data_IF_127401275243
#
_entry.id   IF_127401275243
#
_cell.length_a   1.000
_cell.length_b   1.000
_cell.length_c   1.000
_cell.angle_alpha   90.00
_cell.angle_beta   90.00
_cell.angle_gamma   90.00
#
_symmetry.space_group_name_H-M   'P 1'
#
loop_
_entity.id
_entity.type
_entity.pdbx_description
1 polymer ?
#
# COMPACT_ATOMS: atom_id res chain seq x y z
N UNK A 1 2.85 -18.16 -21.47
CA UNK A 1 2.74 -18.46 -23.05
C UNK A 1 3.45 -16.91 -23.64
N UNK A 2 2.71 -15.94 -22.86
CA UNK A 2 3.25 -14.20 -23.81
C UNK A 2 4.21 -14.20 -23.48
N UNK A 3 4.71 -13.90 -21.99
CA UNK A 3 5.93 -13.33 -21.52
C UNK A 3 7.52 -14.40 -22.59
N UNK A 4 7.11 -15.42 -22.63
CA UNK A 4 8.56 -16.48 -23.36
C UNK A 4 8.69 -15.85 -24.71
N UNK A 5 7.60 -15.81 -25.66
CA UNK A 5 7.74 -14.86 -26.64
C UNK A 5 8.57 -13.70 -26.76
N UNK A 6 8.19 -12.58 -25.83
CA UNK A 6 8.86 -11.39 -25.26
C UNK A 6 10.36 -11.44 -24.93
N UNK A 7 10.55 -12.51 -24.48
CA UNK A 7 11.86 -12.92 -24.05
C UNK A 7 12.94 -13.23 -24.67
N UNK A 8 12.32 -14.18 -26.11
CA UNK A 8 12.74 -14.89 -27.12
C UNK A 8 13.32 -13.72 -27.88
N UNK A 9 12.37 -12.96 -28.48
CA UNK A 9 12.46 -11.96 -29.52
C UNK A 9 13.50 -10.73 -28.85
N UNK A 10 13.59 -10.98 -27.64
CA UNK A 10 14.37 -9.66 -27.31
C UNK A 10 16.05 -10.20 -26.86
N UNK A 11 16.04 -11.45 -26.75
CA UNK A 11 17.61 -12.02 -26.90
C UNK A 11 18.13 -12.40 -28.58
N UNK A 12 17.12 -12.16 -29.23
CA UNK A 12 17.65 -12.49 -30.61
C UNK A 12 18.29 -11.08 -31.02
N UNK A 13 17.04 -9.99 -30.48
CA UNK A 13 17.64 -8.46 -30.83
C UNK A 13 19.13 -7.93 -30.24
N UNK A 14 19.48 -8.46 -28.94
CA UNK A 14 20.78 -8.27 -28.36
C UNK A 14 21.84 -8.63 -28.86
N UNK A 15 21.85 -10.12 -29.70
CA UNK A 15 22.29 -10.88 -30.47
C UNK A 15 22.53 -10.41 -31.32
N UNK A 16 22.08 -10.07 -32.24
CA UNK A 16 22.05 -8.71 -33.37
C UNK A 16 23.17 -7.51 -33.37
N UNK A 17 22.49 -7.22 -32.17
CA UNK A 17 23.26 -5.90 -31.60
C UNK A 17 24.58 -6.15 -31.25
N UNK A 18 25.20 -7.29 -30.85
CA UNK A 18 26.25 -7.61 -30.55
C UNK A 18 27.25 -8.06 -31.62
N UNK A 19 26.62 -9.02 -32.55
CA UNK A 19 27.44 -9.19 -33.88
C UNK A 19 27.54 -7.43 -34.61
N UNK A 20 26.69 -6.70 -34.67
CA UNK A 20 26.39 -5.18 -35.39
C UNK A 20 28.19 -4.44 -34.34
N UNK A 21 28.11 -4.92 -33.35
CA UNK A 21 29.09 -3.69 -32.34
C UNK A 21 30.41 -4.58 -31.98
N UNK A 22 30.53 -5.82 -33.06
CA UNK A 22 32.19 -6.45 -33.16
C UNK A 22 32.59 -6.58 -34.40
N UNK A 23 31.39 -6.71 -35.54
CA UNK A 23 31.79 -5.99 -36.75
C UNK A 23 32.67 -4.73 -36.87
N UNK A 24 31.32 -3.95 -36.38
CA UNK A 24 32.21 -2.19 -36.08
C UNK A 24 33.53 -2.22 -36.01
N UNK A 25 33.71 -2.79 -34.50
CA UNK A 25 35.28 -2.66 -33.92
C UNK A 25 36.11 -3.30 -34.85
N UNK A 26 35.64 -4.68 -35.16
CA UNK A 26 36.54 -5.33 -36.54
C UNK A 26 36.79 -4.23 -37.75
N UNK A 27 36.09 -3.46 -37.96
CA UNK A 27 36.14 -2.45 -39.68
C UNK A 27 36.82 -1.66 -39.20
N UNK A 28 36.70 -0.78 -38.04
CA UNK A 28 37.39 0.28 -37.41
C UNK A 28 39.09 -0.05 -37.59
N UNK A 29 39.18 -1.23 -36.65
CA UNK A 29 40.26 -1.86 -35.96
C UNK A 29 41.39 -2.31 -37.80
N UNK A 30 40.49 -2.79 -38.77
CA UNK A 30 40.91 -2.83 -40.18
C UNK A 30 41.39 -1.81 -40.87
N UNK A 31 40.75 -0.62 -40.64
CA UNK A 31 40.86 0.69 -41.52
C UNK A 31 41.76 1.60 -40.79
N UNK A 32 42.11 1.32 -39.64
CA UNK A 32 43.19 1.95 -38.77
C UNK A 32 44.64 1.18 -39.07
N UNK A 33 44.53 -0.01 -39.31
CA UNK A 33 45.54 -0.82 -40.19
C UNK A 33 46.02 -0.64 -41.34
N UNK A 34 45.08 -0.68 -42.00
CA UNK A 34 45.38 -0.07 -43.80
C UNK A 34 46.01 1.12 -43.69
N UNK A 35 45.23 1.82 -43.05
CA UNK A 35 45.44 3.33 -43.37
C UNK A 35 47.03 3.76 -42.88
N UNK A 36 47.72 3.44 -41.38
CA UNK A 36 48.80 2.98 -40.88
C UNK A 36 49.97 2.70 -41.94
N UNK A 37 49.06 1.32 -42.61
CA UNK A 37 50.31 0.80 -43.35
C UNK A 37 50.70 1.66 -45.14
N UNK A 38 49.60 2.42 -45.70
CA UNK A 38 49.02 2.86 -46.54
C UNK A 38 49.66 4.07 -46.34
N UNK A 39 50.03 5.06 -45.13
CA UNK A 39 50.63 6.14 -44.70
C UNK A 39 51.77 5.75 -44.42
N UNK A 40 52.56 4.99 -44.04
CA UNK A 40 54.46 4.91 -43.85
C UNK A 40 54.47 4.31 -45.43
N UNK A 41 53.97 4.03 -46.43
CA UNK A 41 54.42 3.78 -47.72
C UNK A 41 55.67 5.24 -48.20
N UNK A 42 54.40 6.39 -48.11
CA UNK A 42 55.00 7.45 -48.57
C UNK A 42 56.53 8.13 -47.26
N UNK A 43 55.51 7.95 -46.15
CA UNK A 43 56.88 8.16 -45.28
C UNK A 43 58.32 7.71 -45.19
N UNK A 44 58.21 6.44 -45.38
CA UNK A 44 59.98 5.91 -45.35
C UNK A 44 60.05 6.27 -47.28
N UNK A 45 59.18 5.44 -47.70
CA UNK A 45 59.55 5.79 -49.68
C UNK A 45 60.57 7.04 -50.16
N UNK A 46 59.70 7.71 -49.71
CA UNK A 46 60.38 9.46 -50.10
C UNK A 46 61.81 9.49 -50.18
N UNK A 47 62.37 9.52 -48.31
CA UNK A 47 63.48 9.80 -47.94
C UNK A 47 64.66 8.49 -48.24
N UNK A 48 64.18 7.67 -48.36
CA UNK A 48 65.09 6.60 -48.61
C UNK A 48 65.62 6.63 -49.96
N UNK A 49 65.56 7.45 -50.71
CA UNK A 49 66.05 7.70 -51.73
C UNK A 49 66.92 9.05 -52.20
N UNK A 50 67.34 10.08 -50.88
CA UNK A 50 67.65 10.37 -50.60
C UNK A 50 69.10 10.12 -49.42
N UNK A 51 70.74 10.29 -50.55
CA UNK A 51 71.45 10.01 -49.87
C UNK A 51 71.93 10.88 -48.43
N UNK A 52 72.48 10.23 -47.00
CA UNK A 52 72.75 10.84 -46.02
C UNK A 52 71.85 11.68 -44.86
N UNK A 53 70.60 12.05 -45.62
CA UNK A 53 69.61 12.86 -44.85
C UNK A 53 68.69 11.68 -44.87
N UNK A 54 68.03 10.96 -45.75
CA UNK A 54 66.80 10.34 -45.57
C UNK A 54 66.10 9.65 -44.18
N UNK A 55 67.44 9.16 -43.67
CA UNK A 55 67.14 8.66 -42.15
C UNK A 55 66.80 9.48 -41.65
N UNK A 56 66.87 10.72 -41.71
CA UNK A 56 66.55 12.30 -40.00
C UNK A 56 65.31 12.67 -41.24
N UNK A 57 64.81 12.37 -42.32
CA UNK A 57 63.74 13.36 -42.64
C UNK A 57 62.76 11.93 -42.48
N UNK A 58 62.67 10.71 -42.56
CA UNK A 58 61.82 9.37 -41.76
C UNK A 58 62.11 9.55 -40.45
N UNK A 59 62.54 9.82 -39.74
CA UNK A 59 62.25 10.18 -38.34
C UNK A 59 61.59 11.29 -38.09
N UNK A 60 61.83 12.43 -38.82
CA UNK A 60 60.76 13.74 -38.52
C UNK A 60 59.44 13.50 -39.31
N UNK A 61 59.52 12.81 -40.13
CA UNK A 61 58.43 12.31 -40.91
C UNK A 61 57.32 11.03 -40.02
N UNK A 62 58.19 10.72 -39.24
CA UNK A 62 57.23 9.36 -38.28
C UNK A 62 56.63 10.53 -36.79
N UNK A 63 57.25 11.57 -36.66
CA UNK A 63 56.98 12.56 -35.48
C UNK A 63 55.93 12.82 -35.80
N UNK A 64 55.98 13.80 -37.12
CA UNK A 64 54.63 14.19 -37.77
C UNK A 64 53.54 13.84 -37.73
N UNK A 65 53.87 12.51 -38.59
CA UNK A 65 52.68 11.58 -38.73
C UNK A 65 51.75 11.55 -37.32
N UNK A 66 52.99 10.89 -36.15
CA UNK A 66 52.07 10.65 -34.99
C UNK A 66 51.56 11.67 -34.09
N UNK A 67 52.28 12.85 -33.83
CA UNK A 67 51.54 14.17 -33.82
C UNK A 67 50.01 14.32 -34.27
N UNK A 68 50.51 14.49 -35.54
CA UNK A 68 49.16 14.96 -36.15
C UNK A 68 48.05 13.78 -35.98
N UNK A 69 48.36 12.62 -36.07
CA UNK A 69 47.31 11.70 -35.60
C UNK A 69 47.06 11.86 -34.44
N UNK A 70 47.56 11.68 -33.39
CA UNK A 70 47.02 12.00 -32.16
C UNK A 70 46.32 13.09 -31.97
N UNK A 71 46.49 14.15 -32.09
CA UNK A 71 46.06 15.54 -31.59
C UNK A 71 44.64 15.21 -32.78
N UNK A 72 44.52 14.75 -33.89
CA UNK A 72 42.95 14.64 -34.52
C UNK A 72 42.15 13.80 -34.41
N UNK A 73 43.05 12.48 -33.77
CA UNK A 73 42.15 11.29 -32.97
C UNK A 73 41.48 12.13 -31.81
N UNK A 74 42.60 13.07 -30.75
CA UNK A 74 41.69 13.54 -29.93
C UNK A 74 40.24 14.33 -30.05
N UNK A 75 40.97 14.82 -31.26
CA UNK A 75 39.74 15.94 -31.96
C UNK A 75 38.68 15.51 -32.71
N UNK A 76 38.49 14.36 -32.77
CA UNK A 76 37.69 12.72 -33.52
C UNK A 76 36.83 12.55 -32.56
N UNK A 77 37.64 12.14 -31.14
CA UNK A 77 36.71 11.60 -30.15
C UNK A 77 35.76 12.28 -29.93
N UNK A 78 36.12 13.98 -29.52
CA UNK A 78 35.14 14.87 -29.06
C UNK A 78 34.36 15.21 -30.67
N UNK A 79 34.44 15.26 -31.16
CA UNK A 79 33.09 15.14 -32.18
C UNK A 79 32.50 13.78 -31.90
N UNK A 80 32.77 12.75 -32.10
CA UNK A 80 32.17 11.70 -32.46
C UNK A 80 31.22 11.37 -30.57
N UNK A 81 31.45 11.80 -29.85
CA UNK A 81 31.22 11.70 -28.37
C UNK A 81 29.34 11.96 -28.57
N UNK A 82 28.78 10.47 -28.07
CA UNK A 82 27.21 10.47 -28.33
C UNK A 82 26.62 11.73 -27.30
N UNK A 83 25.82 12.47 -27.63
CA UNK A 83 24.68 13.06 -26.74
C UNK A 83 23.64 12.28 -26.20
N UNK A 84 23.94 12.65 -24.35
CA UNK A 84 22.93 11.50 -24.00
C UNK A 84 21.53 12.38 -23.77
N UNK A 85 20.57 12.00 -24.26
CA UNK A 85 18.92 12.75 -24.17
C UNK A 85 18.43 12.37 -22.50
N UNK A 86 18.41 13.46 -21.45
CA UNK A 86 18.40 13.10 -20.63
C UNK A 86 16.66 13.35 -20.57
N UNK A 87 16.05 13.28 -21.65
CA UNK A 87 14.29 13.64 -21.60
C UNK A 87 13.60 11.83 -21.15
N UNK A 88 14.42 11.11 -20.96
CA UNK A 88 13.76 10.00 -20.40
C UNK A 88 13.61 10.05 -18.77
N UNK A 89 13.14 10.79 -18.21
CA UNK A 89 13.16 11.07 -16.67
C UNK A 89 12.38 9.68 -16.15
N UNK A 90 12.38 8.44 -16.30
CA UNK A 90 12.21 7.81 -15.33
C UNK A 90 12.68 7.84 -13.99
N UNK A 91 12.00 8.84 -13.39
CA UNK A 91 12.15 9.22 -11.45
C UNK A 91 12.91 7.90 -11.17
N UNK A 92 14.11 7.37 -11.09
CA UNK A 92 15.58 6.91 -9.95
C UNK A 92 16.74 7.31 -11.00
N UNK A 93 17.28 8.20 -10.06
CA UNK A 93 18.33 9.06 -8.85
C UNK A 93 19.66 8.52 -9.82
N UNK A 94 19.84 7.33 -10.58
CA UNK A 94 21.32 7.54 -10.91
C UNK A 94 21.43 7.65 -12.54
N UNK A 95 21.36 9.60 -12.50
CA UNK A 95 22.17 10.48 -13.44
C UNK A 95 23.52 9.98 -13.58
N UNK A 96 23.70 9.23 -14.70
CA UNK A 96 25.45 9.11 -14.37
C UNK A 96 26.18 10.64 -15.30
N UNK A 97 27.32 10.94 -14.69
CA UNK A 97 28.22 11.86 -14.82
C UNK A 97 28.35 12.59 -16.36
N UNK A 98 27.43 13.47 -16.53
CA UNK A 98 27.61 14.24 -17.71
C UNK A 98 28.88 14.94 -18.20
N UNK A 99 28.96 15.32 -17.33
CA UNK A 99 30.09 16.51 -17.24
C UNK A 99 31.12 16.72 -18.50
N UNK A 100 31.57 15.54 -18.80
CA UNK A 100 32.17 15.25 -19.93
C UNK A 100 31.67 15.34 -21.22
N UNK A 101 30.65 15.33 -21.48
CA UNK A 101 29.97 15.39 -22.12
C UNK A 101 29.30 16.77 -23.34
N UNK A 102 28.88 17.57 -21.96
CA UNK A 102 29.06 19.39 -22.21
C UNK A 102 29.66 19.50 -22.26
N UNK A 103 31.36 19.10 -21.45
CA UNK A 103 32.79 19.84 -22.11
C UNK A 103 32.84 19.97 -23.26
N UNK A 104 32.93 18.82 -23.92
CA UNK A 104 32.60 17.97 -25.52
C UNK A 104 31.87 19.48 -26.19
N UNK A 105 30.77 19.34 -25.72
CA UNK A 105 29.90 20.30 -26.97
C UNK A 105 29.96 21.42 -26.98
N UNK A 106 30.16 22.52 -25.73
CA UNK A 106 30.97 23.46 -25.89
C UNK A 106 32.46 23.60 -26.44
N UNK A 107 32.87 23.09 -26.24
CA UNK A 107 34.84 22.57 -26.98
C UNK A 107 34.46 22.58 -28.56
N UNK A 108 33.63 21.90 -28.89
CA UNK A 108 33.38 21.28 -30.35
C UNK A 108 33.29 22.96 -30.74
N UNK A 109 31.88 23.58 -30.07
CA UNK A 109 31.38 24.71 -30.73
C UNK A 109 32.81 25.73 -30.92
N UNK A 110 33.39 25.57 -30.14
CA UNK A 110 34.76 26.49 -29.91
C UNK A 110 36.03 26.40 -31.28
N UNK A 111 36.23 25.09 -31.47
CA UNK A 111 37.03 24.75 -32.56
C UNK A 111 36.73 25.12 -33.66
N UNK A 112 35.10 24.69 -33.72
CA UNK A 112 34.52 25.13 -34.95
C UNK A 112 34.01 26.34 -35.50
N UNK A 113 34.05 27.27 -34.36
CA UNK A 113 33.89 28.51 -34.26
C UNK A 113 35.08 29.47 -34.60
N UNK A 114 36.13 28.59 -34.25
CA UNK A 114 37.73 29.55 -34.22
C UNK A 114 38.11 28.85 -36.03
N UNK A 115 37.83 27.53 -36.00
CA UNK A 115 38.49 27.27 -37.47
C UNK A 115 37.83 28.24 -38.51
N UNK A 116 36.38 28.23 -38.49
CA UNK A 116 35.76 29.00 -39.54
C UNK A 116 36.03 30.17 -39.46
N UNK A 117 36.51 31.05 -38.27
CA UNK A 117 37.28 32.59 -38.72
C UNK A 117 38.64 32.55 -38.91
N UNK A 118 39.38 31.83 -38.66
CA UNK A 118 40.52 31.73 -39.17
C UNK A 118 40.81 30.90 -40.31
N UNK A 119 40.26 30.28 -40.88
CA UNK A 119 40.27 29.13 -42.07
C UNK A 119 40.98 29.68 -43.46
N UNK A 120 41.26 31.41 -43.55
CA UNK A 120 42.08 31.56 -44.83
C UNK A 120 43.50 31.34 -43.98
N UNK A 121 43.89 31.25 -43.11
CA UNK A 121 45.16 31.13 -42.41
C UNK A 121 46.02 30.01 -42.40
N UNK A 122 44.45 28.87 -42.44
CA UNK A 122 45.30 27.76 -42.08
C UNK A 122 46.25 27.03 -43.64
N UNK A 123 46.45 27.76 -44.98
CA UNK A 123 47.09 27.18 -45.79
C UNK A 123 48.53 27.69 -45.33
N UNK A 124 48.61 29.15 -44.80
CA UNK A 124 49.65 29.69 -44.41
C UNK A 124 50.69 29.23 -43.41
N UNK A 125 49.78 28.10 -42.24
CA UNK A 125 50.66 27.68 -41.58
C UNK A 125 51.23 26.04 -41.46
N UNK A 126 50.71 25.81 -42.78
CA UNK A 126 50.78 24.20 -43.60
C UNK A 126 52.51 24.47 -44.71
N UNK A 127 52.24 25.66 -45.32
CA UNK A 127 53.42 26.13 -46.42
C UNK A 127 54.65 26.60 -45.42
N UNK A 128 54.55 27.28 -43.63
CA UNK A 128 55.51 27.65 -42.94
C UNK A 128 55.76 26.54 -42.21
N UNK A 129 54.87 25.15 -42.21
CA UNK A 129 55.83 24.10 -41.10
C UNK A 129 56.21 23.30 -42.29
N UNK A 130 56.34 23.45 -43.39
CA UNK A 130 56.77 22.68 -44.73
C UNK A 130 58.96 23.41 -44.48
N UNK A 131 58.68 24.78 -44.31
CA UNK A 131 59.55 25.60 -44.76
C UNK A 131 60.71 25.07 -43.44
N UNK A 132 60.17 24.87 -42.23
CA UNK A 132 60.83 24.88 -40.96
C UNK A 132 61.38 23.31 -41.10
N UNK A 133 60.86 22.56 -41.73
CA UNK A 133 61.00 21.17 -42.02
C UNK A 133 62.59 21.30 -42.72
N UNK A 134 62.26 22.09 -44.04
CA UNK A 134 63.51 22.02 -44.92
C UNK A 134 64.61 22.74 -44.29
N UNK A 135 64.46 24.02 -43.25
CA UNK A 135 65.48 24.73 -42.86
C UNK A 135 66.19 23.52 -41.72
N UNK A 136 65.37 22.73 -41.48
CA UNK A 136 65.76 22.13 -39.91
C UNK A 136 66.55 20.86 -40.68
N UNK A 137 66.54 20.27 -41.65
CA UNK A 137 67.22 19.35 -42.20
C UNK A 137 68.32 20.07 -43.31
N UNK A 138 68.45 21.02 -43.16
CA UNK A 138 69.42 22.02 -44.34
C UNK A 138 68.86 21.18 -45.82
N UNK A 139 68.00 20.81 -45.97
CA UNK A 139 67.53 20.21 -47.40
C UNK A 139 66.57 21.02 -48.14
N UNK A 140 66.90 21.66 -49.36
CA UNK A 140 66.23 22.70 -49.91
C UNK A 140 65.36 22.25 -51.21
N UNK A 141 65.09 21.13 -50.84
CA UNK A 141 63.82 20.34 -51.88
C UNK A 141 62.59 20.47 -51.90
N UNK A 142 61.81 21.20 -52.81
CA UNK A 142 60.50 21.41 -53.15
C UNK A 142 59.19 20.35 -52.65
N UNK A 143 60.35 19.10 -52.85
CA UNK A 143 59.52 18.07 -52.69
C UNK A 143 59.52 17.84 -51.30
N UNK A 144 60.16 18.02 -50.52
CA UNK A 144 60.21 18.28 -48.89
C UNK A 144 58.85 18.62 -48.81
N UNK A 145 58.69 19.88 -48.91
CA UNK A 145 57.89 20.99 -48.21
C UNK A 145 56.18 19.73 -48.55
N UNK A 146 56.01 19.34 -49.97
CA UNK A 146 54.80 18.57 -50.13
C UNK A 146 54.58 17.32 -49.35
N UNK A 147 55.91 16.89 -49.54
CA UNK A 147 55.99 15.29 -48.22
C UNK A 147 55.92 16.14 -46.99
N UNK A 148 56.35 17.01 -46.14
CA UNK A 148 55.76 17.20 -44.68
C UNK A 148 54.33 17.63 -44.98
N UNK A 149 53.59 18.69 -45.72
CA UNK A 149 52.38 18.87 -45.63
C UNK A 149 51.45 17.48 -45.86
N UNK A 150 51.90 17.06 -46.62
CA UNK A 150 51.14 15.83 -47.09
C UNK A 150 50.99 14.58 -46.04
N UNK A 151 52.00 14.33 -45.14
CA UNK A 151 51.90 13.37 -44.24
C UNK A 151 50.80 14.40 -42.67
N UNK A 152 51.12 15.60 -42.38
CA UNK A 152 50.50 15.89 -41.29
C UNK A 152 48.94 16.17 -42.11
N UNK A 153 48.30 16.53 -43.17
CA UNK A 153 47.05 16.12 -43.76
C UNK A 153 46.92 15.01 -43.44
N UNK A 154 47.27 13.84 -44.03
CA UNK A 154 46.93 12.54 -44.43
C UNK A 154 46.64 12.00 -43.18
N UNK A 155 47.68 11.94 -41.79
CA UNK A 155 47.88 11.61 -40.68
C UNK A 155 46.67 12.40 -39.57
N UNK A 156 46.41 13.37 -39.94
CA UNK A 156 45.39 13.64 -39.32
C UNK A 156 44.05 13.73 -39.81
N UNK A 157 43.53 13.75 -41.16
CA UNK A 157 42.58 12.96 -41.24
C UNK A 157 42.11 11.58 -40.85
N UNK A 158 43.58 10.71 -40.87
CA UNK A 158 43.23 9.18 -40.40
C UNK A 158 42.77 9.51 -39.56
N UNK A 159 43.59 10.24 -37.94
CA UNK A 159 43.30 10.26 -36.42
C UNK A 159 41.66 10.84 -36.33
N UNK A 160 41.33 12.14 -37.29
CA UNK A 160 40.18 12.19 -36.73
C UNK A 160 38.84 11.39 -37.25
N UNK A 161 39.28 10.51 -38.41
CA UNK A 161 38.69 9.42 -38.73
C UNK A 161 38.15 8.57 -38.09
N UNK A 162 39.45 7.91 -37.75
CA UNK A 162 39.60 7.06 -36.65
C UNK A 162 38.84 7.25 -35.32
N UNK A 163 39.57 8.34 -34.74
CA UNK A 163 38.42 8.79 -33.56
C UNK A 163 37.49 8.99 -33.39
N UNK A 164 36.58 9.63 -34.11
CA UNK A 164 35.35 10.03 -34.45
C UNK A 164 34.55 8.60 -34.62
N UNK A 165 35.17 7.70 -35.32
CA UNK A 165 34.76 6.25 -35.47
C UNK A 165 34.22 5.58 -34.27
N UNK A 166 35.50 5.20 -33.97
CA UNK A 166 35.80 4.67 -32.73
C UNK A 166 35.09 5.49 -31.13
N UNK A 167 34.70 6.65 -31.15
CA UNK A 167 34.08 7.05 -29.57
C UNK A 167 32.49 6.50 -30.20
N UNK A 168 32.24 6.69 -31.45
CA UNK A 168 30.48 6.97 -32.06
C UNK A 168 30.37 5.57 -31.89
N UNK A 169 31.33 4.10 -32.76
CA UNK A 169 30.29 2.95 -33.12
C UNK A 169 30.95 1.89 -31.80
N UNK A 170 31.91 2.06 -31.16
CA UNK A 170 32.58 1.35 -30.27
C UNK A 170 32.55 1.93 -28.86
N UNK A 171 32.68 3.02 -28.21
CA UNK A 171 32.96 3.46 -26.85
C UNK A 171 31.56 3.86 -26.42
N UNK A 172 30.88 4.54 -27.59
CA UNK A 172 29.34 4.91 -27.19
C UNK A 172 28.37 3.34 -26.81
N UNK A 173 28.47 2.52 -27.55
CA UNK A 173 27.89 1.18 -27.18
C UNK A 173 28.73 0.56 -26.21
N UNK A 174 29.72 0.73 -25.76
CA UNK A 174 30.13 0.47 -24.38
C UNK A 174 29.92 1.07 -23.00
N UNK A 175 29.60 2.25 -23.28
CA UNK A 175 29.00 3.02 -22.69
C UNK A 175 27.47 2.81 -21.95
N UNK A 176 26.75 2.46 -23.12
CA UNK A 176 24.96 1.97 -22.75
C UNK A 176 25.09 0.74 -22.13
N UNK A 177 26.26 0.02 -22.53
CA UNK A 177 25.87 -1.62 -22.14
C UNK A 177 26.51 -1.66 -20.18
N UNK A 178 27.41 0.01 -20.16
CA UNK A 178 27.52 -0.58 -18.91
C UNK A 178 26.79 0.14 -18.21
N UNK A 179 25.98 1.14 -18.48
CA UNK A 179 24.90 2.31 -17.88
C UNK A 179 23.53 1.41 -17.89
N UNK A 180 23.07 0.70 -18.70
CA UNK A 180 22.09 -0.85 -18.61
C UNK A 180 22.41 -1.76 -17.97
N UNK A 181 23.27 -2.31 -17.29
CA UNK A 181 23.63 -3.02 -16.33
C UNK A 181 23.83 -2.68 -15.10
N UNK A 182 24.12 -1.54 -14.81
CA UNK A 182 23.96 -0.81 -13.46
C UNK A 182 22.38 -0.16 -13.09
N UNK A 183 21.64 0.15 -13.89
CA UNK A 183 19.97 0.12 -13.99
C UNK A 183 19.75 -1.12 -14.10
N UNK A 184 19.59 -2.20 -14.29
CA UNK A 184 19.07 -3.38 -14.30
C UNK A 184 19.60 -4.44 -13.09
N UNK A 185 20.42 -3.81 -12.80
CA UNK A 185 21.18 -4.35 -10.69
C UNK A 185 19.86 -3.57 -10.34
N UNK A 186 19.74 -2.34 -10.15
CA UNK A 186 19.17 -1.27 -9.30
C UNK A 186 17.62 -1.12 -9.43
N UNK A 187 17.01 -2.16 -10.63
CA UNK A 187 15.90 -2.66 -10.92
C UNK A 187 15.50 -4.24 -9.99
N UNK A 188 16.64 -4.81 -10.05
CA UNK A 188 16.26 -6.42 -9.83
C UNK A 188 16.25 -6.48 -8.12
N UNK A 189 17.58 -5.34 -7.40
CA UNK A 189 17.36 -5.10 -5.78
C UNK A 189 15.90 -4.30 -5.62
N UNK A 190 15.33 -3.37 -6.10
CA UNK A 190 14.11 -3.34 -6.07
C UNK A 190 13.05 -4.13 -6.45
N UNK A 191 12.85 -4.83 -7.66
CA UNK A 191 12.06 -6.19 -7.14
C UNK A 191 11.78 -7.10 -6.19
N UNK A 192 12.92 -7.01 -6.02
CA UNK A 192 13.58 -8.45 -4.42
C UNK A 192 13.09 -7.50 -3.51
N UNK A 193 13.20 -6.34 -2.97
CA UNK A 193 12.20 -5.50 -2.16
C UNK A 193 11.02 -5.77 -1.54
N UNK A 194 10.24 -5.59 -3.19
CA UNK A 194 8.80 -5.74 -3.62
C UNK A 194 8.21 -7.16 -3.59
N UNK A 195 9.44 -8.13 -3.42
CA UNK A 195 8.83 -9.53 -3.69
C UNK A 195 9.06 -9.60 -2.33
N UNK A 196 9.67 -9.33 -1.53
CA UNK A 196 9.86 -9.55 0.28
C UNK A 196 8.55 -8.66 0.94
N UNK A 197 8.17 -6.94 0.78
CA UNK A 197 7.04 -6.68 1.30
C UNK A 197 5.84 -7.51 1.17
N UNK A 198 5.89 -8.05 -0.43
CA UNK A 198 4.51 -8.61 -0.67
C UNK A 198 4.06 -10.05 -0.06
N UNK A 199 5.51 -10.64 0.41
CA UNK A 199 5.20 -12.27 0.91
C UNK A 199 5.32 -11.75 2.31
N UNK A 200 5.40 -10.62 3.32
CA UNK A 200 5.07 -10.33 4.37
C UNK A 200 3.59 -9.52 4.56
N UNK A 201 3.07 -9.07 3.50
CA UNK A 201 1.69 -8.48 3.65
C UNK A 201 0.69 -10.10 2.85
N UNK A 202 1.03 -11.18 2.43
CA UNK A 202 0.49 -12.26 2.51
C UNK A 202 0.30 -13.14 4.07
N UNK A 203 1.48 -12.85 4.39
CA UNK A 203 1.80 -13.14 5.81
C UNK A 203 0.91 -12.47 7.04
N UNK A 204 0.20 -11.48 6.38
CA UNK A 204 -0.09 -10.18 7.68
C UNK A 204 -1.46 -10.77 7.67
N UNK A 205 -2.01 -10.83 6.14
CA UNK A 205 -3.16 -11.26 5.82
C UNK A 205 -3.82 -12.84 6.18
N UNK A 206 -3.20 -13.71 6.16
CA UNK A 206 -3.44 -14.88 6.69
C UNK A 206 -3.61 -14.73 8.30
N UNK A 207 -2.60 -14.23 9.30
CA UNK A 207 -3.15 -13.99 10.18
C UNK A 207 -4.53 -12.77 10.88
N UNK A 208 -4.60 -11.88 9.95
CA UNK A 208 -6.17 -11.17 10.13
C UNK A 208 -7.38 -12.26 9.77
N UNK A 209 -7.18 -13.04 8.92
CA UNK A 209 -8.06 -14.07 8.77
C UNK A 209 -8.58 -15.21 9.83
N UNK A 210 -7.32 -15.70 10.63
CA UNK A 210 -7.64 -17.02 11.91
C UNK A 210 -8.08 -15.22 12.75
N UNK A 211 -7.87 -14.38 13.28
CA UNK A 211 -8.08 -13.44 14.44
C UNK A 211 -9.76 -13.17 13.97
N UNK A 212 -10.27 -12.83 12.76
CA UNK A 212 -11.86 -12.63 12.56
C UNK A 212 -12.70 -14.09 12.80
N UNK A 213 -11.96 -14.99 12.27
CA UNK A 213 -12.97 -16.16 13.09
C UNK A 213 -12.62 -16.49 14.32
N UNK A 214 -11.67 -16.30 15.21
CA UNK A 214 -11.28 -16.56 16.55
C UNK A 214 -12.81 -14.81 17.44
N UNK A 215 -12.63 -14.17 16.58
CA UNK A 215 -13.84 -13.01 17.33
C UNK A 215 -15.33 -13.63 16.39
N UNK A 216 -15.36 -14.16 15.38
CA UNK A 216 -16.67 -14.54 15.27
C UNK A 216 -16.93 -15.82 16.07
N UNK A 217 -16.13 -16.94 16.87
CA UNK A 217 -16.47 -17.92 17.78
C UNK A 217 -16.86 -17.49 18.79
N UNK A 218 -16.03 -16.20 19.35
CA UNK A 218 -16.14 -15.58 20.50
C UNK A 218 -17.68 -14.88 21.05
N UNK A 219 -18.05 -14.55 19.91
CA UNK A 219 -19.27 -13.76 19.86
C UNK A 219 -20.78 -14.84 19.80
N UNK A 220 -20.31 -16.29 19.34
CA UNK A 220 -21.39 -16.85 19.35
C UNK A 220 -21.29 -17.64 20.72
N UNK A 221 -20.24 -17.90 21.57
CA UNK A 221 -20.07 -18.61 22.79
C UNK A 221 -20.75 -17.34 23.56
N UNK A 222 -20.18 -15.94 23.91
CA UNK A 222 -20.85 -14.98 24.57
C UNK A 222 -22.38 -14.57 24.26
N UNK A 223 -22.97 -14.85 23.47
CA UNK A 223 -24.88 -15.15 22.70
C UNK A 223 -25.29 -16.41 23.52
N UNK A 224 -24.71 -17.29 23.56
CA UNK A 224 -25.46 -18.51 23.47
C UNK A 224 -25.03 -18.98 25.31
N UNK A 225 -24.08 -18.48 25.96
CA UNK A 225 -24.02 -18.13 27.51
C UNK A 225 -25.42 -17.78 27.87
N UNK A 226 -25.36 -16.21 27.32
CA UNK A 226 -26.47 -15.42 27.74
C UNK A 226 -27.96 -15.94 27.44
N UNK A 227 -27.83 -16.32 26.77
CA UNK A 227 -29.04 -17.43 26.14
C UNK A 227 -29.54 -18.19 27.50
N UNK A 228 -28.79 -18.77 27.90
CA UNK A 228 -28.37 -20.03 29.05
C UNK A 228 -28.69 -19.25 30.18
N UNK A 229 -28.00 -18.17 30.85
CA UNK A 229 -28.16 -17.61 31.62
C UNK A 229 -29.72 -17.11 32.12
N UNK A 230 -30.39 -16.94 31.31
CA UNK A 230 -32.16 -15.79 30.69
C UNK A 230 -32.65 -16.81 30.81
N UNK A 231 -32.22 -18.36 30.83
CA UNK A 231 -33.55 -19.52 30.96
C UNK A 231 -34.28 -18.83 32.12
N UNK A 232 -35.73 -19.57 31.75
CA UNK A 232 -36.57 -19.21 32.67
C UNK A 232 -36.31 -20.43 33.93
N UNK A 233 -36.72 -20.36 35.10
CA UNK A 233 -36.63 -21.45 36.06
C UNK A 233 -38.37 -22.01 36.18
N UNK A 234 -39.08 -21.36 35.52
CA UNK A 234 -40.70 -21.74 35.58
C UNK A 234 -41.03 -22.11 34.34
N UNK A 235 -40.80 -23.25 33.68
CA UNK A 235 -41.69 -23.56 32.44
C UNK A 235 -43.07 -23.59 32.46
N UNK A 236 -43.69 -22.94 31.83
CA UNK A 236 -44.99 -22.66 31.13
C UNK A 236 -45.75 -23.50 31.74
N UNK A 237 -45.50 -24.88 31.33
CA UNK A 237 -46.22 -25.96 31.27
C UNK A 237 -46.76 -26.51 32.86
N UNK A 238 -46.24 -25.76 33.80
CA UNK A 238 -46.52 -25.72 35.22
C UNK A 238 -47.00 -24.89 36.07
N UNK A 239 -48.05 -23.75 35.27
CA UNK A 239 -48.36 -22.71 36.29
C UNK A 239 -49.12 -23.34 37.37
N UNK A 240 -49.75 -24.27 37.56
CA UNK A 240 -50.69 -25.17 38.49
C UNK A 240 -49.53 -25.99 39.36
N UNK A 241 -48.53 -25.56 39.12
CA UNK A 241 -47.17 -26.70 40.14
C UNK A 241 -46.80 -25.51 40.36
N UNK A 242 -46.20 -24.32 39.89
CA UNK A 242 -45.82 -22.85 40.09
C UNK A 242 -46.88 -22.55 41.58
N UNK A 243 -47.73 -22.09 41.49
CA UNK A 243 -48.59 -21.45 41.92
C UNK A 243 -49.12 -22.85 43.67
N UNK A 244 -48.95 -23.91 43.27
CA UNK A 244 -49.02 -24.83 43.95
C UNK A 244 -47.87 -24.96 45.19
N UNK A 245 -46.55 -24.98 44.46
CA UNK A 245 -45.53 -24.77 45.55
C UNK A 245 -45.39 -23.47 46.49
N UNK A 246 -45.88 -22.50 46.05
CA UNK A 246 -45.41 -20.82 46.03
C UNK A 246 -46.85 -20.49 47.66
N UNK A 247 -48.02 -21.48 47.68
CA UNK A 247 -48.95 -21.59 48.74
C UNK A 247 -48.89 -22.72 49.86
N UNK A 248 -48.09 -22.11 50.74
CA UNK A 248 -48.46 -22.95 52.01
C UNK A 248 -48.87 -23.11 52.66
N UNK A 249 -50.35 -23.28 52.90
CA UNK A 249 -51.40 -22.93 54.51
C UNK A 249 -52.73 -23.52 53.61
N UNK A 250 -53.27 -24.37 54.56
CA UNK A 250 -54.49 -25.13 54.13
C UNK A 250 -55.96 -24.14 53.81
N UNK A 251 -56.18 -23.37 53.35
CA UNK A 251 -57.99 -23.26 53.18
C UNK A 251 -57.99 -22.61 51.85
N UNK A 252 -57.69 -23.20 50.85
CA UNK A 252 -57.34 -22.32 49.66
C UNK A 252 -57.89 -23.42 48.18
N UNK A 253 -58.87 -22.89 48.14
CA UNK A 253 -59.94 -23.56 46.78
C UNK A 253 -60.28 -22.43 46.09
N UNK A 254 -60.98 -21.17 46.70
CA UNK A 254 -61.26 -19.96 45.88
C UNK A 254 -60.40 -19.47 45.73
N UNK A 255 -59.38 -19.07 46.75
CA UNK A 255 -58.30 -18.27 46.41
C UNK A 255 -57.38 -18.53 45.53
N UNK A 256 -56.81 -19.94 45.35
CA UNK A 256 -56.14 -20.73 43.89
C UNK A 256 -56.81 -20.28 42.63
N UNK A 257 -58.23 -20.15 43.05
CA UNK A 257 -58.89 -20.48 41.01
C UNK A 257 -59.01 -18.83 41.19
N UNK A 258 -59.01 -18.11 42.02
CA UNK A 258 -58.69 -16.28 41.76
C UNK A 258 -57.55 -16.00 41.62
N UNK A 259 -56.35 -16.30 42.05
CA UNK A 259 -54.96 -16.49 41.56
C UNK A 259 -54.69 -16.68 39.91
N UNK A 260 -55.17 -17.81 39.68
CA UNK A 260 -55.15 -18.51 38.51
C UNK A 260 -55.83 -17.92 37.11
N UNK A 261 -56.88 -17.05 38.03
CA UNK A 261 -58.24 -16.65 36.62
C UNK A 261 -57.00 -15.06 36.46
N UNK A 262 -56.73 -13.78 37.82
CA UNK A 262 -56.23 -13.04 37.24
C UNK A 262 -54.57 -13.08 36.72
N UNK A 263 -53.92 -13.86 36.69
CA UNK A 263 -52.64 -14.34 36.04
C UNK A 263 -52.54 -14.87 35.15
N UNK A 264 -53.92 -15.79 34.43
CA UNK A 264 -53.96 -15.70 33.23
C UNK A 264 -54.62 -14.38 32.23
N UNK A 265 -55.40 -13.67 33.29
CA UNK A 265 -55.97 -12.32 32.52
C UNK A 265 -54.49 -11.45 32.19
N UNK A 266 -53.49 -11.52 33.21
CA UNK A 266 -52.28 -11.01 33.28
C UNK A 266 -51.43 -11.09 31.89
N UNK A 267 -51.30 -12.00 31.93
CA UNK A 267 -50.62 -13.06 30.42
C UNK A 267 -51.19 -13.14 29.52
N UNK A 268 -52.33 -12.91 29.01
CA UNK A 268 -53.01 -12.87 28.18
C UNK A 268 -53.51 -11.10 27.58
N UNK A 269 -53.10 -10.41 28.54
CA UNK A 269 -52.80 -8.82 28.10
C UNK A 269 -51.94 -8.59 27.75
N UNK A 270 -50.58 -9.01 28.53
CA UNK A 270 -49.39 -8.88 28.70
C UNK A 270 -49.14 -9.82 26.61
N UNK A 271 -49.53 -10.60 26.89
CA UNK A 271 -49.05 -11.43 25.22
C UNK A 271 -50.06 -10.20 24.20
N UNK A 272 -51.40 -9.92 24.27
CA UNK A 272 -51.58 -8.88 23.44
C UNK A 272 -51.14 -7.52 23.26
N UNK A 273 -50.55 -6.95 24.32
CA UNK A 273 -49.79 -5.80 24.14
C UNK A 273 -48.47 -6.16 23.84
N UNK A 274 -47.75 -7.14 23.83
CA UNK A 274 -46.22 -7.39 23.34
C UNK A 274 -46.81 -7.48 21.59
N UNK A 275 -47.69 -8.94 21.66
CA UNK A 275 -48.13 -8.67 19.80
C UNK A 275 -48.29 -7.26 19.16
N UNK A 276 -48.74 -6.10 19.67
CA UNK A 276 -49.05 -4.85 19.15
C UNK A 276 -47.89 -4.34 19.37
N UNK A 277 -47.17 -4.75 20.08
CA UNK A 277 -45.69 -3.16 20.06
C UNK A 277 -44.78 -3.46 18.61
N UNK A 278 -45.19 -5.10 18.68
CA UNK A 278 -44.26 -5.80 17.53
C UNK A 278 -44.95 -5.27 16.12
N UNK A 279 -45.87 -4.79 15.87
CA UNK A 279 -46.03 -3.81 14.56
C UNK A 279 -46.13 -2.53 14.50
N UNK A 280 -45.79 -1.78 15.94
CA UNK A 280 -45.60 -0.25 15.79
C UNK A 280 -44.31 0.43 15.86
N UNK A 281 -43.39 -0.26 16.43
CA UNK A 281 -41.94 -0.28 16.36
C UNK A 281 -40.99 -1.54 16.72
N UNK A 282 -40.16 -1.20 15.71
CA UNK A 282 -39.33 -2.43 15.12
C UNK A 282 -37.95 -2.60 16.20
N UNK A 283 -37.23 -1.18 16.90
CA UNK A 283 -36.59 -1.11 17.77
C UNK A 283 -36.87 -1.29 19.11
N UNK A 284 -37.59 -1.08 19.41
CA UNK A 284 -38.14 -1.45 21.09
C UNK A 284 -39.59 -1.66 20.77
N UNK A 285 -40.13 -2.77 20.69
CA UNK A 285 -41.68 -3.02 20.66
C UNK A 285 -42.64 -2.87 21.57
N UNK A 286 -42.05 -2.61 22.92
CA UNK A 286 -42.29 -2.38 24.16
C UNK A 286 -42.45 -1.42 24.56
N UNK A 287 -42.14 -0.17 24.20
CA UNK A 287 -42.31 1.42 24.54
C UNK A 287 -43.35 1.67 24.09
N UNK A 288 -44.26 2.11 25.04
CA UNK A 288 -45.80 2.64 24.86
C UNK A 288 -47.07 1.21 25.41
N UNK A 289 -46.22 0.88 25.43
CA UNK A 289 -47.42 -0.85 26.00
C UNK A 289 -48.08 -0.74 27.11
N UNK A 290 -47.56 -0.14 28.20
CA UNK A 290 -47.68 -0.41 29.40
C UNK A 290 -48.21 1.19 30.21
N UNK A 291 -48.72 1.92 29.25
CA UNK A 291 -49.15 3.21 30.04
C UNK A 291 -47.60 3.99 29.80
N UNK A 292 -47.12 4.01 29.84
CA UNK A 292 -45.65 4.86 29.96
C UNK A 292 -45.26 5.25 31.06
N UNK A 293 -45.59 5.18 32.30
CA UNK A 293 -45.31 5.75 33.91
C UNK A 293 -44.55 4.53 34.59
N UNK A 294 -43.31 5.10 35.06
CA UNK A 294 -42.72 4.40 35.87
C UNK A 294 -43.34 4.10 37.15
N UNK A 295 -43.94 5.55 37.62
CA UNK A 295 -45.05 5.18 38.84
C UNK A 295 -46.28 5.24 38.22
N UNK A 296 -47.66 4.34 38.91
CA UNK A 296 -48.71 4.54 38.64
C UNK A 296 -49.72 3.83 40.13
N UNK A 297 -50.51 4.62 40.48
CA UNK A 297 -51.14 4.11 41.06
C UNK A 297 -50.50 3.59 42.58
N UNK A 298 -49.96 4.77 43.15
CA UNK A 298 -48.64 4.02 44.02
C UNK A 298 -48.18 2.84 44.22
N UNK A 299 -47.85 2.69 42.71
CA UNK A 299 -46.62 1.59 42.27
C UNK A 299 -45.78 1.99 41.96
N UNK A 300 -44.27 1.24 42.17
CA UNK A 300 -43.14 1.74 41.59
C UNK A 300 -42.27 1.07 40.97
N UNK A 301 -41.85 1.14 39.73
CA UNK A 301 -41.02 0.25 38.96
C UNK A 301 -39.79 0.81 39.10
N UNK A 302 -38.44 -0.18 39.39
CA UNK A 302 -37.19 0.74 39.56
C UNK A 302 -36.21 -0.20 38.45
N UNK A 303 -34.76 0.07 37.99
CA UNK A 303 -34.04 -1.04 38.01
C UNK A 303 -32.83 -0.16 38.50
N UNK A 304 -31.56 -1.08 38.75
CA UNK A 304 -30.40 -1.13 38.75
C UNK A 304 -29.29 -1.38 37.55
N UNK A 305 -28.61 -0.98 36.84
CA UNK A 305 -28.07 -1.44 36.02
C UNK A 305 -26.40 -1.41 35.88
N UNK A 306 -25.60 -2.70 36.26
CA UNK A 306 -24.43 -2.79 36.16
C UNK A 306 -23.32 -2.79 35.16
N UNK A 307 -22.38 -2.58 34.80
CA UNK A 307 -21.61 -3.32 33.79
C UNK A 307 -20.77 -4.46 33.96
N UNK A 308 -21.06 -5.70 34.08
CA UNK A 308 -19.98 -6.58 34.47
C UNK A 308 -18.93 -6.74 33.93
N UNK A 309 -19.08 -6.99 32.35
CA UNK A 309 -17.94 -6.67 31.50
C UNK A 309 -18.07 -6.18 30.23
N UNK A 310 -17.04 -5.31 29.22
CA UNK A 310 -17.80 -4.72 28.41
C UNK A 310 -18.84 -4.78 27.31
N UNK A 311 -19.77 -4.15 27.51
CA UNK A 311 -21.16 -4.53 26.45
C UNK A 311 -22.07 -5.37 27.18
N UNK A 312 -21.94 -6.04 28.48
CA UNK A 312 -22.65 -6.89 29.02
C UNK A 312 -23.05 -6.20 30.52
N UNK A 313 -24.83 -6.23 31.05
CA UNK A 313 -25.38 -5.25 31.95
C UNK A 313 -26.17 -6.89 32.31
N UNK A 314 -25.90 -6.66 33.93
CA UNK A 314 -26.67 -7.03 34.68
C UNK A 314 -28.07 -6.49 35.27
N UNK A 315 -28.77 -6.24 35.04
CA UNK A 315 -30.46 -5.98 34.91
C UNK A 315 -31.37 -5.94 35.90
N UNK A 316 -31.38 -5.04 37.49
CA UNK A 316 -32.09 -5.79 38.78
C UNK A 316 -33.06 -4.84 38.65
N UNK A 317 -34.40 -5.28 38.65
CA UNK A 317 -35.70 -4.37 38.40
C UNK A 317 -36.36 -5.14 39.92
N UNK A 318 -37.06 -3.79 40.24
CA UNK A 318 -38.54 -3.72 41.57
C UNK A 318 -38.97 -3.39 41.60
N UNK A 319 -40.46 -3.74 41.88
CA UNK A 319 -41.66 -3.08 42.07
C UNK A 319 -41.55 -2.71 43.80
N UNK A 320 -41.93 -1.58 43.97
CA UNK A 320 -42.27 -1.03 45.51
C UNK A 320 -43.47 -0.19 45.22
N UNK A 321 -44.47 -0.34 46.71
CA UNK A 321 -45.38 0.98 46.99
C UNK A 321 -44.55 2.01 47.18
N UNK A 322 -45.26 3.23 46.56
CA UNK A 322 -44.47 4.39 46.89
C UNK A 322 -45.19 5.10 48.36
N UNK A 323 -46.26 4.74 48.86
CA UNK A 323 -46.89 5.01 49.83
C UNK A 323 -47.52 3.51 50.65
N UNK A 324 -46.03 2.88 51.37
CA UNK A 324 -46.05 1.59 52.13
C UNK A 324 -46.93 1.54 53.59
N UNK A 325 -46.71 2.53 54.13
CA UNK A 325 -47.86 2.78 55.06
C UNK A 325 -49.72 2.62 55.41
N UNK A 326 -49.88 3.06 53.86
CA UNK A 326 -51.18 2.99 53.30
C UNK A 326 -51.98 2.19 52.86
N UNK A 327 -50.88 1.83 51.70
CA UNK A 327 -51.18 0.48 50.28
C UNK A 327 -49.75 -0.23 50.06
N UNK A 328 -49.74 -1.11 51.55
CA UNK A 328 -48.38 -2.11 51.07
C UNK A 328 -48.34 -2.83 49.98
N UNK A 329 -47.21 -2.97 49.45
CA UNK A 329 -47.34 -4.58 48.43
C UNK A 329 -47.25 -5.28 48.98
N UNK A 330 -49.06 -6.16 49.03
CA UNK A 330 -48.79 -7.42 49.25
C UNK A 330 -48.38 -8.62 49.21
N UNK A 331 -47.93 -9.13 50.00
CA UNK A 331 -46.23 -10.47 50.28
C UNK A 331 -46.93 -11.70 49.75
N UNK A 332 -48.05 -11.55 49.42
CA UNK A 332 -49.41 -12.65 48.76
C UNK A 332 -49.26 -12.73 47.07
N UNK A 333 -49.06 -11.07 46.58
CA UNK A 333 -49.47 -10.88 45.45
C UNK A 333 -47.94 -11.42 44.66
N UNK A 334 -48.53 -11.33 43.67
CA UNK A 334 -47.40 -11.91 41.84
C UNK A 334 -47.91 -10.45 41.17
N UNK A 335 -46.11 -10.32 41.16
CA UNK A 335 -45.76 -9.49 39.55
C UNK A 335 -45.39 -10.09 38.68
N UNK A 336 -46.15 -9.57 37.43
CA UNK A 336 -45.91 -9.74 36.15
C UNK A 336 -45.11 -9.07 35.30
N UNK A 337 -43.80 -9.14 35.30
CA UNK A 337 -42.63 -8.37 34.74
C UNK A 337 -42.99 -8.97 32.79
N UNK A 338 -42.93 -8.14 32.01
CA UNK A 338 -43.06 -8.37 30.78
C UNK A 338 -41.62 -7.71 30.22
N UNK A 339 -40.97 -8.84 29.64
CA UNK A 339 -39.71 -8.24 29.02
C UNK A 339 -39.68 -8.03 27.23
N UNK A 340 -38.17 -7.94 26.66
CA UNK A 340 -37.87 -7.87 25.23
C UNK A 340 -38.36 -9.46 25.16
N UNK A 341 -38.70 -9.53 23.74
CA UNK A 341 -39.11 -10.89 22.78
C UNK A 341 -37.80 -11.58 22.97
N UNK A 342 -36.25 -11.61 22.87
CA UNK A 342 -35.47 -12.26 23.43
C UNK A 342 -35.32 -12.50 24.30
N UNK A 343 -36.42 -12.51 25.60
CA UNK A 343 -36.12 -13.01 26.66
C UNK A 343 -36.95 -14.79 26.60
N UNK A 344 -37.36 -15.28 25.81
CA UNK A 344 -37.86 -16.25 25.58
C UNK A 344 -39.67 -16.39 25.20
N UNK A 345 -40.53 -17.20 24.51
CA UNK A 345 -41.78 -17.31 24.37
C UNK A 345 -42.78 -17.67 25.40
N UNK A 346 -43.59 -17.11 26.36
CA UNK A 346 -43.83 -15.66 26.08
C UNK A 346 -42.61 -15.49 26.86
N UNK A 347 -42.46 -13.65 26.65
CA UNK A 347 -41.09 -13.30 27.34
C UNK A 347 -41.13 -12.32 28.34
N UNK A 348 -42.58 -13.21 29.47
CA UNK A 348 -42.97 -13.23 31.03
C UNK A 348 -42.30 -13.35 32.14
N UNK A 349 -42.13 -13.06 33.22
CA UNK A 349 -41.42 -13.29 34.35
C UNK A 349 -42.91 -13.15 35.63
N UNK A 350 -42.86 -14.21 36.58
CA UNK A 350 -44.00 -14.07 37.22
C UNK A 350 -43.08 -14.18 38.40
N UNK A 351 -42.71 -13.15 39.31
CA UNK A 351 -42.11 -12.98 40.61
C UNK A 351 -43.73 -12.63 41.85
N UNK A 352 -42.81 -13.29 42.98
CA UNK A 352 -43.28 -12.90 44.00
C UNK A 352 -43.47 -11.93 44.40
N UNK A 353 -43.94 -11.21 45.44
CA UNK A 353 -43.49 -10.00 46.24
C UNK A 353 -43.02 -10.32 47.59
N UNK A 354 -42.47 -10.09 48.29
CA UNK A 354 -41.16 -10.80 49.37
C UNK A 354 -40.74 -9.53 50.38
N UNK A 355 -41.62 -9.51 51.62
CA UNK A 355 -41.10 -8.21 52.29
C UNK A 355 -41.35 -6.36 51.23
N UNK A 356 -42.44 -6.72 50.96
CA UNK A 356 -43.04 -5.30 49.83
C UNK A 356 -42.27 -5.01 48.93
N UNK A 357 -41.55 -6.18 48.53
CA UNK A 357 -40.85 -5.76 47.20
C UNK A 357 -41.12 -7.05 45.82
N UNK A 358 -41.58 -6.93 44.80
CA UNK A 358 -40.43 -7.89 43.96
C UNK A 358 -39.55 -7.79 43.30
N UNK A 359 -38.58 -8.28 43.38
CA UNK A 359 -36.90 -7.77 42.32
C UNK A 359 -37.22 -9.51 41.31
N UNK A 360 -36.60 -8.91 40.24
CA UNK A 360 -35.97 -9.94 39.24
C UNK A 360 -34.68 -9.50 38.49
N UNK A 361 -33.91 -10.65 38.30
CA UNK A 361 -32.21 -10.28 38.10
C UNK A 361 -32.44 -10.57 36.87
N UNK A 362 -31.39 -9.98 35.60
CA UNK A 362 -31.41 -10.55 34.27
C UNK A 362 -30.02 -10.17 33.60
N UNK A 363 -29.72 -10.49 32.29
CA UNK A 363 -28.86 -10.22 32.05
C UNK A 363 -28.45 -9.26 30.62
N UNK A 364 -28.74 -8.02 30.09
CA UNK A 364 -28.76 -7.89 29.01
C UNK A 364 -27.43 -7.16 27.79
N UNK A 365 -27.75 -7.05 26.45
CA UNK A 365 -26.33 -6.66 26.08
C UNK A 365 -27.10 -5.14 25.65
N UNK A 366 -28.42 -4.71 25.72
CA UNK A 366 -29.13 -3.53 25.13
C UNK A 366 -30.32 -3.08 25.84
N UNK A 367 -30.39 -2.12 26.27
CA UNK A 367 -31.44 -1.17 26.68
C UNK A 367 -32.89 -1.22 26.09
N UNK A 368 -33.94 -1.57 26.84
CA UNK A 368 -35.06 -1.75 26.25
C UNK A 368 -36.61 -1.32 27.65
N UNK A 369 -37.55 -1.49 27.12
CA UNK A 369 -38.84 -1.53 27.97
C UNK A 369 -38.97 -2.59 28.36
N UNK A 370 -39.40 -2.29 29.26
CA UNK A 370 -40.09 -3.12 30.58
C UNK A 370 -41.23 -2.84 30.89
N UNK A 371 -42.04 -3.45 30.75
CA UNK A 371 -43.53 -3.49 31.56
C UNK A 371 -43.55 -4.42 32.82
N UNK A 372 -44.61 -3.91 33.80
CA UNK A 372 -45.22 -4.78 34.75
C UNK A 372 -46.69 -4.66 34.85
N UNK A 373 -47.62 -5.60 35.56
CA UNK A 373 -48.44 -5.68 36.19
C UNK A 373 -48.15 -5.92 37.22
N UNK A 374 -49.45 -5.09 38.27
CA UNK A 374 -49.34 -5.56 39.64
C UNK A 374 -50.78 -5.11 39.56
N UNK A 375 -51.11 -5.43 41.50
CA UNK A 375 -52.69 -5.56 41.88
C UNK A 375 -53.35 -6.08 40.87
N UNK A 376 -53.15 -7.80 40.57
CA UNK A 376 -53.75 -8.37 40.22
C UNK A 376 -53.99 -7.86 38.41
N UNK A 377 -53.60 -7.26 37.84
CA UNK A 377 -53.34 -6.55 36.54
C UNK A 377 -54.39 -5.95 36.65
N UNK A 378 -54.45 -4.81 37.37
CA UNK A 378 -55.33 -3.54 37.56
C UNK A 378 -54.33 -2.40 37.25
N UNK A 379 -52.69 -2.80 37.91
CA UNK A 379 -51.83 -1.33 38.11
C UNK A 379 -50.84 -2.07 36.85
N UNK A 380 -50.51 -0.93 35.60
CA UNK A 380 -49.74 -1.00 34.21
C UNK A 380 -48.23 -0.33 34.72
N UNK A 381 -47.32 -0.53 34.68
CA UNK A 381 -45.78 0.51 34.95
C UNK A 381 -45.44 0.12 33.67
N UNK A 382 -44.75 1.22 33.25
CA UNK A 382 -43.68 1.06 32.31
C UNK A 382 -42.02 1.97 32.76
N UNK A 383 -41.15 0.90 31.99
CA UNK A 383 -39.56 1.21 32.81
C UNK A 383 -38.88 1.47 31.66
N UNK A 384 -38.59 2.34 30.76
CA UNK A 384 -37.66 2.89 29.84
C UNK A 384 -36.47 2.45 30.25
N UNK A 385 -35.41 1.11 29.96
CA UNK A 385 -34.10 1.17 30.96
C UNK A 385 -32.87 2.49 29.88
N UNK A 386 -33.01 2.68 28.87
CA UNK A 386 -32.28 4.21 28.49
C UNK A 386 -32.37 5.56 28.74
N UNK A 387 -33.75 5.77 29.67
CA UNK A 387 -33.75 6.98 29.90
C UNK A 387 -33.52 6.82 31.27
N UNK A 388 -32.70 5.83 32.11
CA UNK A 388 -32.08 5.56 33.33
C UNK A 388 -30.42 6.83 33.61
N UNK A 389 -31.03 7.61 34.44
CA UNK A 389 -29.77 8.54 34.73
C UNK A 389 -28.05 7.80 34.50
N UNK A 390 -27.97 6.52 35.33
CA UNK A 390 -27.04 6.11 35.51
C UNK A 390 -26.40 5.16 34.99
N UNK A 391 -26.40 5.08 33.68
CA UNK A 391 -26.84 3.77 32.71
C UNK A 391 -25.36 4.78 31.40
N UNK A 392 -24.40 3.78 31.07
CA UNK A 392 -23.40 3.84 30.13
C UNK A 392 -24.16 4.22 28.63
N UNK A 393 -23.72 5.55 27.96
CA UNK A 393 -24.14 6.15 26.37
C UNK A 393 -23.91 4.41 25.39
N UNK A 394 -23.14 3.26 25.92
CA UNK A 394 -23.18 2.81 24.91
C UNK A 394 -24.48 1.45 25.11
N UNK A 395 -24.93 1.64 26.62
CA UNK A 395 -25.98 0.93 26.97
C UNK A 395 -27.64 1.23 26.27
N UNK A 396 -27.25 3.01 26.14
CA UNK A 396 -28.62 3.71 25.77
C UNK A 396 -28.68 3.45 23.70
N UNK A 397 -28.09 3.41 23.48
CA UNK A 397 -27.87 3.42 21.90
C UNK A 397 -27.83 1.70 21.69
N UNK A 398 -27.67 0.61 22.09
CA UNK A 398 -27.77 -0.29 21.54
C UNK A 398 -28.84 -1.02 22.70
#
# INVERSE_FOLDING_TARGET
MQNDNDQVGNQKEIEEAKVIAKEAETSITLTLYMGLFLGLVPVVGYPIFIPEIGGRIIFIGLLLALASFIASFFTGTLFGMPKRNNQSRTKNDYAFNNSLVEISDWLTKIIVGLALINLKEIPGYFINLGEYVSISTKYKGELLNIYTITIVIYFGFLGLYIGYNYMRLVLSNKYKKADDRIIRKALEEEKEKALKLKEECNQKDLKINQIESIVKDKEQITKALIKKINEPEIIQTNIKSAVQKMMHSKDVNDDKKTIELYVNKMMSDAKLKLQKGLTFNDSDPQNGQWGQHAINNERQLTATVIEETKGLYKIKLKVISTNPDNNPLDSSDLVLFALHNTFGDPPTRLVRVENQCAELELYSYESFTIGAFVDKGTTELELNLAELPDVSYHFKKH
#
